data_IF_558495177607
#
_entry.id   IF_558495177607
#
_cell.length_a   1.000
_cell.length_b   1.000
_cell.length_c   1.000
_cell.angle_alpha   90.00
_cell.angle_beta   90.00
_cell.angle_gamma   90.00
#
_symmetry.space_group_name_H-M   'P 1'
#
loop_
_entity.id
_entity.type
_entity.pdbx_description
1 polymer ?
#
# COMPACT_ATOMS: atom_id res chain seq x y z
N UNK A 1 -0.06 -11.51 16.14
CA UNK A 1 -0.99 -12.68 15.89
C UNK A 1 -2.01 -12.74 15.27
N UNK A 2 -2.64 -13.35 14.45
CA UNK A 2 -3.54 -13.35 13.43
C UNK A 2 -5.05 -13.88 14.45
N UNK A 3 -6.01 -13.48 13.71
CA UNK A 3 -7.70 -14.33 14.19
C UNK A 3 -7.37 -15.44 14.11
N UNK A 4 -6.92 -16.35 13.13
CA UNK A 4 -6.47 -17.67 12.90
C UNK A 4 -5.96 -18.62 13.96
N UNK A 5 -4.92 -17.30 13.97
CA UNK A 5 -3.75 -18.28 15.36
C UNK A 5 -4.17 -18.62 16.42
N UNK A 6 -5.19 -17.17 16.68
CA UNK A 6 -5.95 -17.23 18.01
C UNK A 6 -7.55 -18.02 18.25
N UNK A 7 -8.45 -18.08 16.99
CA UNK A 7 -9.08 -19.57 16.81
C UNK A 7 -8.24 -20.82 17.50
N UNK A 8 -7.26 -20.98 16.54
CA UNK A 8 -6.02 -22.30 16.77
C UNK A 8 -5.73 -22.78 18.27
N UNK A 9 -5.37 -21.63 18.92
CA UNK A 9 -5.15 -21.42 20.53
C UNK A 9 -6.51 -21.38 21.22
N UNK A 10 -7.57 -20.96 20.70
CA UNK A 10 -9.10 -21.56 21.79
C UNK A 10 -9.42 -22.85 21.15
N UNK A 11 -9.00 -23.39 20.34
CA UNK A 11 -9.30 -25.20 20.48
C UNK A 11 -8.56 -25.88 20.96
N UNK A 12 -7.56 -25.34 21.17
CA UNK A 12 -6.33 -26.53 22.48
C UNK A 12 -6.52 -25.87 23.93
N UNK A 13 -7.88 -25.04 24.25
CA UNK A 13 -8.08 -24.86 25.75
C UNK A 13 -9.47 -25.36 26.01
N UNK A 14 -9.94 -25.62 27.35
CA UNK A 14 -11.00 -25.89 28.11
C UNK A 14 -11.83 -24.48 27.46
N UNK A 15 -12.12 -23.88 27.69
CA UNK A 15 -12.83 -22.47 27.66
C UNK A 15 -13.16 -22.21 26.18
N UNK A 16 -12.83 -23.33 25.42
CA UNK A 16 -12.63 -23.07 24.10
C UNK A 16 -13.94 -21.71 23.25
N UNK A 17 -15.58 -21.99 23.46
CA UNK A 17 -16.13 -21.58 23.13
C UNK A 17 -16.46 -20.28 23.69
N UNK A 18 -15.91 -19.89 25.30
CA UNK A 18 -15.87 -18.50 25.49
C UNK A 18 -14.33 -17.80 24.91
N UNK A 19 -13.50 -18.18 24.56
CA UNK A 19 -12.87 -17.82 24.30
C UNK A 19 -13.22 -17.46 22.71
N UNK A 20 -13.64 -17.98 21.95
CA UNK A 20 -13.90 -17.85 20.33
C UNK A 20 -14.88 -16.87 19.89
N UNK A 21 -16.00 -16.96 21.35
CA UNK A 21 -16.96 -15.67 21.40
C UNK A 21 -16.84 -14.07 21.41
N UNK A 22 -15.56 -14.28 22.79
CA UNK A 22 -14.10 -13.15 23.13
C UNK A 22 -13.78 -12.63 21.72
N UNK A 23 -13.09 -13.84 20.53
CA UNK A 23 -12.63 -13.48 19.80
C UNK A 23 -12.95 -12.42 18.63
N UNK A 24 -14.56 -13.55 18.54
CA UNK A 24 -15.76 -12.50 18.01
C UNK A 24 -16.20 -11.58 17.87
N UNK A 25 -16.22 -11.44 19.34
CA UNK A 25 -16.58 -9.43 20.26
C UNK A 25 -15.87 -8.62 19.68
N UNK A 26 -14.34 -9.31 19.63
CA UNK A 26 -13.17 -8.28 19.01
C UNK A 26 -13.17 -7.76 17.87
N UNK A 27 -13.78 -8.91 16.44
CA UNK A 27 -13.98 -8.59 15.09
C UNK A 27 -14.59 -7.48 15.18
N UNK A 28 -16.14 -8.11 15.68
CA UNK A 28 -17.48 -6.69 15.19
C UNK A 28 -16.47 -5.57 15.96
N UNK A 29 -16.17 -5.36 16.84
CA UNK A 29 -15.66 -4.60 17.42
C UNK A 29 -15.14 -3.60 16.36
N UNK A 30 -13.55 -4.24 15.65
CA UNK A 30 -12.51 -3.65 14.43
C UNK A 30 -12.83 -3.39 13.55
N UNK A 31 -14.44 -4.02 12.72
CA UNK A 31 -14.74 -3.52 11.71
C UNK A 31 -16.53 -2.50 12.18
N UNK A 32 -16.55 -2.26 13.02
CA UNK A 32 -17.47 -1.11 13.80
C UNK A 32 -16.27 0.25 13.96
N UNK A 33 -15.13 0.15 14.52
CA UNK A 33 -14.32 1.16 14.52
C UNK A 33 -13.64 1.40 13.14
N UNK A 34 -13.13 0.68 12.72
CA UNK A 34 -12.83 0.54 10.99
C UNK A 34 -13.76 1.97 10.10
N UNK A 35 -15.02 0.71 9.61
CA UNK A 35 -16.35 2.07 8.93
C UNK A 35 -16.53 3.17 9.70
N UNK A 36 -16.97 3.34 11.32
CA UNK A 36 -16.61 4.63 11.84
C UNK A 36 -15.30 5.64 11.60
N UNK A 37 -14.10 5.21 11.39
CA UNK A 37 -13.22 5.72 11.45
C UNK A 37 -12.57 6.58 9.74
N UNK A 38 -13.07 5.67 8.74
CA UNK A 38 -13.52 6.10 7.80
C UNK A 38 -14.63 6.98 7.13
N UNK A 39 -15.89 6.55 7.73
CA UNK A 39 -17.09 7.33 7.58
C UNK A 39 -16.65 8.62 8.61
N UNK A 40 -16.01 9.37 8.87
CA UNK A 40 -15.48 10.41 9.50
C UNK A 40 -14.03 10.78 9.40
N UNK A 41 -13.55 10.52 8.59
CA UNK A 41 -12.17 10.78 8.16
C UNK A 41 -11.39 10.95 9.14
N UNK A 42 -11.10 10.07 10.13
CA UNK A 42 -10.34 10.08 10.89
C UNK A 42 -9.27 9.25 10.70
N UNK A 43 -8.15 8.93 11.43
CA UNK A 43 -6.60 8.12 11.81
C UNK A 43 -7.65 6.34 11.37
N UNK A 44 -7.03 5.63 10.67
CA UNK A 44 -7.59 4.39 10.37
C UNK A 44 -7.14 3.58 11.28
N UNK A 45 -7.32 1.94 11.22
CA UNK A 45 -6.70 0.95 11.92
C UNK A 45 -5.36 0.58 11.32
N UNK A 46 -4.14 0.10 11.69
CA UNK A 46 -3.17 -0.69 11.62
C UNK A 46 -3.65 -1.62 10.56
N UNK A 47 -3.11 -1.70 9.86
CA UNK A 47 -3.21 -3.34 9.04
C UNK A 47 -3.12 -4.68 9.55
N UNK A 48 -2.47 -4.15 10.67
CA UNK A 48 -2.26 -5.29 12.10
C UNK A 48 -3.41 -5.82 12.65
N UNK A 49 -5.00 -4.57 12.50
CA UNK A 49 -6.10 -4.38 13.01
C UNK A 49 -7.15 -4.06 12.23
N UNK A 50 -6.71 -3.72 10.99
CA UNK A 50 -7.73 -3.50 9.82
C UNK A 50 -8.28 -5.05 9.58
N UNK A 51 -10.09 -4.92 9.22
CA UNK A 51 -10.36 -6.23 9.21
C UNK A 51 -10.56 -6.85 7.82
N UNK A 52 -9.80 -5.71 6.70
CA UNK A 52 -9.64 -5.95 5.56
C UNK A 52 -8.59 -6.68 5.07
N UNK A 53 -7.98 -6.52 6.11
CA UNK A 53 -6.16 -7.90 6.05
C UNK A 53 -6.47 -8.83 6.49
N UNK A 54 -7.80 -9.38 7.26
CA UNK A 54 -7.83 -10.90 7.76
C UNK A 54 -7.20 -11.68 7.59
N UNK A 55 -7.70 -12.21 6.05
CA UNK A 55 -6.92 -13.60 5.21
C UNK A 55 -5.79 -13.23 4.53
N UNK A 56 -5.11 -11.70 4.34
CA UNK A 56 -3.82 -11.77 3.88
C UNK A 56 -2.47 -12.49 4.48
N UNK A 57 -1.92 -13.23 3.90
CA UNK A 57 -1.20 -14.57 3.78
C UNK A 57 0.18 -13.90 4.83
N UNK A 58 0.28 -12.81 4.60
CA UNK A 58 1.71 -12.29 6.11
C UNK A 58 0.68 -11.96 7.09
N UNK A 59 -0.47 -11.38 6.98
CA UNK A 59 -1.48 -11.25 8.47
C UNK A 59 -1.58 -11.96 8.96
N UNK A 60 -1.90 -13.79 8.26
CA UNK A 60 -1.94 -15.19 9.18
C UNK A 60 -0.69 -15.31 9.95
N UNK A 61 0.72 -14.95 9.46
CA UNK A 61 1.90 -15.03 9.65
C UNK A 61 2.42 -14.58 10.80
N UNK A 62 2.24 -12.75 10.59
CA UNK A 62 3.05 -12.08 11.33
C UNK A 62 2.52 -11.97 13.30
N UNK A 63 3.61 -11.51 13.79
CA UNK A 63 3.37 -11.76 15.40
C UNK A 63 4.52 -10.65 15.60
N UNK A 64 4.28 -9.29 15.81
CA UNK A 64 5.32 -8.65 16.74
C UNK A 64 5.67 -8.75 17.77
N UNK A 65 5.27 -9.95 18.28
CA UNK A 65 6.08 -10.53 19.89
C UNK A 65 5.89 -9.72 20.77
N UNK A 66 5.41 -9.00 21.25
CA UNK A 66 5.04 -7.79 22.16
C UNK A 66 3.55 -7.13 22.40
N UNK A 67 3.19 -7.22 23.83
CA UNK A 67 1.92 -6.77 23.86
C UNK A 67 1.36 -5.19 24.36
N UNK A 68 2.15 -4.26 23.41
CA UNK A 68 1.67 -3.27 22.92
C UNK A 68 0.47 -3.38 22.30
N UNK A 69 -0.38 -2.28 22.58
CA UNK A 69 -1.21 -2.29 21.46
C UNK A 69 -0.90 -1.40 19.77
N UNK A 70 -1.56 -1.39 18.51
CA UNK A 70 -1.35 -1.40 17.67
C UNK A 70 -1.78 0.32 17.93
N UNK A 71 -0.95 0.93 17.18
CA UNK A 71 -1.29 2.77 16.94
C UNK A 71 -2.22 2.60 15.90
N UNK A 72 -3.37 3.88 15.44
CA UNK A 72 -3.99 4.18 14.48
C UNK A 72 -2.71 4.66 13.34
N UNK A 73 -3.34 5.47 12.61
CA UNK A 73 -2.61 4.82 10.70
C UNK A 73 -3.32 6.44 10.11
N UNK A 74 -2.39 7.24 9.75
CA UNK A 74 -2.97 8.22 8.57
C UNK A 74 -4.05 7.59 7.16
N UNK A 75 -3.86 6.70 6.89
CA UNK A 75 -4.15 5.92 5.51
C UNK A 75 -4.69 4.83 6.20
N UNK A 76 -5.97 3.75 5.38
CA UNK A 76 -5.49 2.59 5.35
C UNK A 76 -5.00 1.78 4.82
N UNK A 77 -4.66 0.30 5.38
CA UNK A 77 -3.67 -0.36 4.96
C UNK A 77 -1.71 -0.25 5.08
N UNK A 78 -1.62 1.01 6.36
CA UNK A 78 -0.48 0.92 6.86
C UNK A 78 -0.14 -0.03 7.75
N UNK A 79 1.17 -0.50 8.14
CA UNK A 79 1.18 -0.93 9.26
C UNK A 79 1.79 0.47 10.12
N UNK A 80 1.52 0.79 11.58
CA UNK A 80 1.81 1.44 12.63
C UNK A 80 3.70 1.40 12.81
N UNK A 81 3.75 2.11 13.08
CA UNK A 81 5.40 2.82 13.15
C UNK A 81 5.90 1.47 14.07
N UNK A 82 5.07 0.70 15.33
CA UNK A 82 5.57 0.13 15.97
C UNK A 82 5.57 -1.38 14.74
N UNK A 83 4.73 -1.33 13.96
CA UNK A 83 4.42 -2.80 13.38
C UNK A 83 5.27 -2.75 12.47
N UNK A 84 5.64 -2.02 11.47
CA UNK A 84 6.36 -1.93 10.38
C UNK A 84 7.89 -2.09 11.06
N UNK A 85 8.30 -1.57 12.33
CA UNK A 85 9.65 -1.84 12.95
C UNK A 85 9.84 -3.24 13.20
N UNK A 86 8.20 -3.59 14.36
CA UNK A 86 8.32 -5.12 14.23
C UNK A 86 9.09 -6.23 13.01
N UNK A 87 8.30 -5.82 12.02
CA UNK A 87 8.10 -6.83 10.84
C UNK A 87 9.99 -6.58 9.83
N UNK A 88 10.52 -5.16 10.03
CA UNK A 88 11.76 -5.19 10.00
C UNK A 88 12.48 -5.99 10.82
N UNK A 89 12.29 -5.69 12.18
CA UNK A 89 13.27 -6.89 13.21
C UNK A 89 13.10 -8.10 12.80
N UNK A 90 11.95 -8.63 12.40
CA UNK A 90 11.58 -9.91 12.30
C UNK A 90 11.92 -10.24 10.38
N UNK A 91 12.60 -9.20 9.83
CA UNK A 91 12.97 -9.58 8.33
C UNK A 91 12.30 -10.37 7.53
N UNK A 92 10.93 -9.31 7.77
CA UNK A 92 9.61 -10.12 7.16
C UNK A 92 9.30 -9.62 5.68
N UNK A 93 9.57 -10.30 4.66
CA UNK A 93 9.97 -10.66 2.96
C UNK A 93 8.79 -10.09 3.08
N UNK A 94 7.34 -10.30 2.80
CA UNK A 94 6.31 -8.86 2.95
C UNK A 94 6.19 -7.79 2.84
N UNK A 95 7.41 -7.50 3.87
CA UNK A 95 7.20 -5.83 3.86
C UNK A 95 7.66 -5.14 2.86
N UNK A 96 8.15 -5.45 1.80
CA UNK A 96 8.30 -4.68 0.63
C UNK A 96 7.20 -4.36 -0.09
N UNK A 97 5.70 -4.74 0.44
CA UNK A 97 4.42 -4.75 -0.23
C UNK A 97 3.94 -3.16 0.85
N UNK A 98 4.41 -2.81 1.80
CA UNK A 98 4.26 -1.87 2.65
C UNK A 98 5.53 -0.57 2.92
N UNK A 99 6.27 0.02 1.77
CA UNK A 99 7.15 0.36 1.74
C UNK A 99 6.77 2.25 2.48
N UNK A 100 8.45 2.47 3.14
CA UNK A 100 8.34 4.16 3.18
C UNK A 100 7.60 5.06 3.76
N UNK A 101 6.46 5.18 3.46
CA UNK A 101 5.41 6.19 4.00
C UNK A 101 4.06 5.60 3.29
N UNK A 102 3.82 4.17 3.63
CA UNK A 102 2.54 3.56 3.58
C UNK A 102 1.07 4.40 3.50
N UNK A 103 0.52 3.97 2.24
CA UNK A 103 -0.63 4.06 1.98
C UNK A 103 -1.14 3.30 0.41
N UNK A 104 -0.67 1.80 0.24
CA UNK A 104 -0.07 1.52 -0.64
C UNK A 104 1.31 2.93 -1.21
N UNK A 105 1.84 2.90 -2.35
CA UNK A 105 3.07 3.45 -2.82
C UNK A 105 2.70 4.65 -3.33
N UNK A 106 3.38 5.75 -3.50
CA UNK A 106 3.63 7.29 -4.10
C UNK A 106 3.05 6.50 -5.87
N UNK A 107 2.12 7.35 -6.59
CA UNK A 107 2.48 7.36 -7.62
C UNK A 107 3.78 7.72 -8.55
N UNK A 108 4.54 6.97 -9.57
CA UNK A 108 5.66 7.01 -10.26
C UNK A 108 6.42 8.47 -10.04
N UNK A 109 5.48 9.49 -10.79
CA UNK A 109 6.11 10.77 -10.68
C UNK A 109 6.42 11.56 -9.70
N UNK A 110 5.74 11.23 -8.32
CA UNK A 110 5.93 12.37 -6.98
C UNK A 110 6.89 11.32 -6.18
N UNK A 111 6.86 10.22 -6.88
CA UNK A 111 7.59 9.06 -5.74
C UNK A 111 9.69 9.30 -5.84
N UNK A 112 9.74 9.81 -4.48
CA UNK A 112 11.25 10.39 -3.92
C UNK A 112 12.96 9.44 -4.09
N UNK A 113 11.83 7.82 -4.40
CA UNK A 113 12.90 7.25 -5.06
C UNK A 113 13.07 7.29 -6.22
N UNK A 114 12.43 7.75 -7.19
CA UNK A 114 11.96 7.73 -8.99
C UNK A 114 12.97 9.25 -8.98
N UNK A 115 13.78 9.92 -7.92
CA UNK A 115 14.26 11.04 -8.66
C UNK A 115 15.79 10.86 -8.62
N UNK A 116 16.70 9.44 -9.81
CA UNK A 116 17.65 9.29 -10.26
C UNK A 116 17.92 10.40 -11.56
N UNK A 117 18.92 10.69 -11.62
CA UNK A 117 19.70 10.92 -13.01
C UNK A 117 18.77 10.36 -14.28
N UNK A 118 19.49 9.05 -13.73
CA UNK A 118 19.02 8.12 -15.20
C UNK A 118 17.28 7.99 -15.02
N UNK A 119 16.85 8.34 -14.50
CA UNK A 119 14.74 8.08 -14.44
C UNK A 119 14.50 9.67 -15.47
N UNK A 120 15.16 10.45 -15.62
CA UNK A 120 14.62 11.65 -16.41
C UNK A 120 14.35 11.25 -17.68
N UNK A 121 15.20 9.78 -18.01
CA UNK A 121 14.84 9.43 -19.85
C UNK A 121 13.58 8.76 -19.65
N UNK A 122 12.87 7.84 -18.76
CA UNK A 122 11.77 7.64 -18.80
C UNK A 122 10.36 8.62 -18.60
N UNK A 123 11.10 9.97 -17.52
CA UNK A 123 10.19 10.89 -17.11
C UNK A 123 9.77 12.32 -18.29
N UNK A 124 10.83 12.46 -19.21
CA UNK A 124 10.88 13.29 -20.12
C UNK A 124 9.91 12.42 -21.13
N UNK A 125 10.12 11.07 -21.37
CA UNK A 125 9.21 10.01 -22.08
C UNK A 125 9.91 10.22 -23.76
N UNK A 126 8.64 9.38 -24.65
CA UNK A 126 9.21 9.29 -25.70
C UNK A 126 8.81 10.90 -26.63
N UNK A 127 10.07 10.83 -27.50
CA UNK A 127 10.14 12.64 -28.34
C UNK A 127 9.08 12.03 -30.03
N UNK A 128 8.89 13.39 -30.35
CA UNK A 128 8.02 13.62 -31.78
C UNK A 128 9.80 13.69 -32.74
N UNK A 129 9.22 13.53 -33.97
CA UNK A 129 10.30 13.70 -34.97
C UNK A 129 10.56 15.04 -34.58
N UNK A 130 10.75 16.07 -33.91
CA UNK A 130 11.10 17.30 -33.97
C UNK A 130 11.79 17.26 -32.36
N UNK A 131 11.71 16.11 -31.81
CA UNK A 131 13.10 16.12 -31.01
C UNK A 131 12.05 16.55 -29.44
N UNK A 132 10.66 16.91 -29.85
CA UNK A 132 9.97 17.50 -28.35
C UNK A 132 9.18 16.29 -27.89
N UNK A 133 8.93 15.84 -26.28
CA UNK A 133 8.16 15.38 -25.77
C UNK A 133 7.16 15.42 -25.58
N UNK A 134 6.04 14.40 -25.87
CA UNK A 134 4.62 14.53 -25.44
C UNK A 134 3.88 15.90 -23.95
N UNK A 135 3.33 16.53 -24.39
CA UNK A 135 2.86 17.67 -23.78
C UNK A 135 1.97 16.95 -22.03
N UNK A 136 1.27 15.66 -22.57
CA UNK A 136 1.08 15.34 -21.58
C UNK A 136 1.55 13.81 -20.73
N UNK A 137 2.81 14.27 -20.78
CA UNK A 137 3.88 12.54 -20.65
C UNK A 137 4.42 13.50 -18.84
N UNK A 138 5.03 14.46 -19.43
CA UNK A 138 5.65 14.80 -18.05
C UNK A 138 4.67 15.62 -17.44
N UNK A 139 4.26 15.72 -16.00
CA UNK A 139 3.40 16.04 -15.13
C UNK A 139 3.56 17.53 -14.80
N UNK A 140 2.31 18.14 -15.21
CA UNK A 140 2.05 19.63 -14.79
C UNK A 140 1.34 20.07 -13.88
N UNK A 141 1.69 20.06 -12.28
CA UNK A 141 0.98 20.08 -11.01
C UNK A 141 0.00 21.27 -11.30
N UNK A 142 0.17 22.67 -11.97
CA UNK A 142 -1.50 23.16 -11.97
C UNK A 142 -2.34 22.88 -13.16
N UNK A 143 -2.29 21.94 -14.00
CA UNK A 143 -3.33 21.25 -14.59
C UNK A 143 -3.81 19.53 -13.79
N UNK A 144 -2.81 19.03 -13.83
CA UNK A 144 -2.85 17.70 -13.48
C UNK A 144 -3.31 17.90 -12.03
N UNK A 145 -3.40 18.72 -11.45
CA UNK A 145 -3.15 18.95 -9.79
C UNK A 145 -2.72 17.76 -8.83
N UNK A 146 -2.69 17.44 -7.79
CA UNK A 146 -2.27 16.33 -7.13
C UNK A 146 -2.20 14.59 -7.32
N UNK A 147 -1.37 13.64 -7.31
CA UNK A 147 -1.63 12.39 -7.55
C UNK A 147 -1.89 11.68 -6.29
N UNK A 148 -2.82 10.84 -6.37
CA UNK A 148 -3.02 9.84 -5.49
C UNK A 148 -2.69 8.82 -5.64
N UNK A 149 -2.43 7.75 -4.19
CA UNK A 149 -1.48 6.70 -4.01
C UNK A 149 -1.93 5.44 -4.92
N UNK A 150 -1.02 4.64 -5.05
CA UNK A 150 -1.06 3.13 -5.72
C UNK A 150 -1.20 2.41 -4.91
N UNK A 151 -1.75 1.00 -5.70
CA UNK A 151 -1.70 -0.18 -5.13
C UNK A 151 -0.35 -0.74 -5.35
N UNK A 152 0.50 -0.33 -6.48
CA UNK A 152 1.75 -1.60 -6.52
C UNK A 152 3.25 -0.55 -6.34
N UNK A 153 4.10 -1.25 -6.39
CA UNK A 153 5.28 -0.46 -6.35
C UNK A 153 5.75 -0.03 -8.18
N UNK A 154 5.74 1.31 -7.79
CA UNK A 154 6.59 1.90 -9.06
C UNK A 154 5.21 1.54 -10.17
N UNK A 155 4.20 1.77 -9.62
CA UNK A 155 2.69 2.31 -10.55
C UNK A 155 2.16 3.68 -10.48
N UNK A 156 1.70 3.76 -11.65
CA UNK A 156 1.04 5.23 -11.83
C UNK A 156 -0.73 5.20 -11.22
N UNK A 157 -0.79 6.31 -10.67
CA UNK A 157 -2.55 6.30 -10.03
C UNK A 157 -2.98 6.87 -11.09
N UNK A 158 -4.25 6.28 -11.22
CA UNK A 158 -5.44 6.26 -12.38
C UNK A 158 -4.97 7.56 -13.09
N UNK A 159 -5.52 8.63 -12.60
CA UNK A 159 -5.08 10.29 -13.52
C UNK A 159 -4.01 9.91 -14.40
N UNK A 160 -2.78 9.50 -13.91
CA UNK A 160 -1.44 9.73 -14.64
C UNK A 160 -1.52 8.47 -15.44
N UNK A 161 -2.11 7.10 -15.08
CA UNK A 161 -2.34 6.41 -16.27
C UNK A 161 -3.48 7.08 -17.20
N UNK A 162 -4.61 7.30 -17.20
CA UNK A 162 -5.80 7.75 -17.85
C UNK A 162 -4.91 8.83 -19.17
N UNK A 163 -4.14 9.45 -18.64
CA UNK A 163 -3.62 10.78 -19.12
C UNK A 163 -2.76 10.57 -19.91
N UNK A 164 -1.64 9.20 -19.96
CA UNK A 164 -1.12 8.73 -20.83
C UNK A 164 -0.84 7.44 -21.27
N UNK A 165 -1.97 6.84 -21.14
CA UNK A 165 -1.88 5.09 -21.48
C UNK A 165 -2.19 5.34 -23.46
N UNK A 166 -2.44 6.34 -23.22
CA UNK A 166 -2.65 5.89 -25.27
C UNK A 166 -0.96 7.08 -25.86
N UNK A 167 -0.78 7.55 -25.15
CA UNK A 167 0.44 8.13 -25.87
C UNK A 167 1.39 7.23 -27.02
N UNK A 168 1.42 7.73 -27.79
CA UNK A 168 2.72 6.52 -28.96
C UNK A 168 4.19 5.99 -27.67
N UNK A 169 4.26 4.75 -27.86
CA UNK A 169 5.54 4.60 -26.79
C UNK A 169 5.11 4.51 -25.57
N UNK A 170 4.62 4.56 -24.74
CA UNK A 170 3.68 4.28 -23.08
C UNK A 170 4.18 3.14 -22.78
N UNK A 171 3.86 2.23 -23.59
CA UNK A 171 4.57 0.81 -23.16
C UNK A 171 5.60 0.40 -23.05
N UNK A 172 6.68 1.31 -23.81
CA UNK A 172 8.16 0.80 -23.67
C UNK A 172 8.38 0.92 -22.37
N UNK A 173 7.98 1.98 -21.48
CA UNK A 173 8.46 2.65 -20.28
C UNK A 173 7.09 1.74 -18.83
N UNK A 174 6.26 1.44 -19.38
CA UNK A 174 4.84 1.15 -18.49
C UNK A 174 4.51 -0.33 -19.21
N UNK A 175 4.21 -1.05 -18.53
CA UNK A 175 3.01 -1.75 -18.67
C UNK A 175 1.65 -0.92 -19.12
N UNK A 176 0.71 -1.87 -20.03
CA UNK A 176 -0.68 -1.60 -20.31
C UNK A 176 -1.65 -1.48 -20.22
N UNK A 177 -1.84 -2.27 -19.06
CA UNK A 177 -2.76 -2.46 -17.77
C UNK A 177 -3.15 -2.16 -16.68
N UNK A 178 -2.20 -2.03 -16.37
CA UNK A 178 -1.98 -1.70 -14.21
C UNK A 178 -1.24 -0.22 -14.36
N UNK A 179 -0.28 0.39 -15.46
CA UNK A 179 0.77 1.71 -15.24
C UNK A 179 1.97 1.12 -14.49
N UNK A 180 2.52 0.23 -14.56
CA UNK A 180 3.58 0.18 -13.44
C UNK A 180 5.02 0.24 -14.54
N UNK A 181 6.01 0.84 -14.11
CA UNK A 181 6.81 1.28 -14.43
C UNK A 181 7.70 -0.04 -14.80
N UNK A 182 8.29 -0.81 -16.04
CA UNK A 182 8.96 -1.42 -15.81
C UNK A 182 10.07 -1.71 -15.30
N UNK A 183 10.71 -2.93 -14.90
CA UNK A 183 12.26 -3.08 -14.03
C UNK A 183 12.97 -2.40 -14.51
N UNK A 184 13.25 -2.71 -15.88
CA UNK A 184 14.64 -1.80 -16.36
C UNK A 184 14.67 0.07 -16.09
N UNK A 185 13.83 0.27 -15.50
CA UNK A 185 13.15 1.77 -14.88
C UNK A 185 13.30 2.05 -13.69
N UNK A 186 12.42 1.25 -13.12
CA UNK A 186 11.96 0.89 -11.53
C UNK A 186 13.21 1.39 -10.31
N UNK A 187 12.64 1.14 -9.20
CA UNK A 187 13.52 0.67 -8.36
C UNK A 187 13.34 -0.59 -7.17
#
# INVERSE_FOLDING_TARGET
MSFDALYKQAEAHPETRLLKHRIDTYMHQLERDSSERIRKGWTCLCACKDPEYRFSAWRCDFNPQDSRLCGTVRHRGQLCARCYRKAQEQACPWLVEFDGDRFGFPCVFEDPRLRRPVDSNWKIGPKNQHGEPDPSWEKDPRRDGRCERTRFRNQLCQRCFNRMCEIRGFGRYFDTEWGILRRNYGV
#
